data_IF_044178162701
#
_entry.id   IF_044178162701
#
_cell.length_a   1.000
_cell.length_b   1.000
_cell.length_c   1.000
_cell.angle_alpha   90.00
_cell.angle_beta   90.00
_cell.angle_gamma   90.00
#
_symmetry.space_group_name_H-M   'P 1'
#
loop_
_entity.id
_entity.type
_entity.pdbx_description
1 polymer ?
#
# COMPACT_ATOMS: atom_id res chain seq x y z
N UNK A 1 -5.89 -33.00 -81.43
CA UNK A 1 -4.81 -31.98 -80.73
C UNK A 1 -5.42 -31.29 -79.92
N UNK A 2 -5.55 -31.27 -78.43
CA UNK A 2 -6.31 -30.46 -77.86
C UNK A 2 -5.76 -29.08 -77.43
N UNK A 3 -6.52 -28.10 -77.74
CA UNK A 3 -6.27 -26.42 -77.63
C UNK A 3 -6.08 -26.45 -76.18
N UNK A 4 -5.15 -25.36 -75.45
CA UNK A 4 -4.79 -24.81 -74.35
C UNK A 4 -5.94 -23.02 -74.09
N UNK A 5 -6.96 -23.50 -73.29
CA UNK A 5 -6.62 -22.60 -72.38
C UNK A 5 -6.76 -21.96 -71.21
N UNK A 6 -5.72 -20.85 -70.69
CA UNK A 6 -5.50 -20.72 -69.13
C UNK A 6 -6.52 -20.38 -68.65
N UNK A 7 -7.10 -20.47 -67.33
CA UNK A 7 -7.87 -19.70 -66.89
C UNK A 7 -7.24 -19.22 -65.50
N UNK A 8 -6.94 -18.26 -65.13
CA UNK A 8 -6.79 -17.12 -64.01
C UNK A 8 -7.95 -16.87 -63.69
N UNK A 9 -8.35 -16.84 -62.15
CA UNK A 9 -8.97 -16.11 -61.18
C UNK A 9 -8.36 -16.17 -59.93
N UNK A 10 -7.63 -15.27 -59.78
CA UNK A 10 -7.48 -14.23 -58.15
C UNK A 10 -9.13 -13.38 -57.30
N UNK A 11 -9.73 -14.58 -57.49
CA UNK A 11 -11.25 -13.97 -56.60
C UNK A 11 -11.66 -14.61 -55.15
N UNK A 12 -10.75 -14.49 -54.28
CA UNK A 12 -11.13 -14.61 -52.84
C UNK A 12 -12.75 -13.57 -53.06
N UNK A 13 -13.83 -14.43 -52.61
CA UNK A 13 -15.45 -13.61 -52.28
C UNK A 13 -15.00 -12.39 -51.59
N UNK A 14 -14.71 -10.91 -52.24
CA UNK A 14 -15.09 -10.11 -51.41
C UNK A 14 -16.19 -10.01 -50.62
N UNK A 15 -17.25 -10.67 -50.60
CA UNK A 15 -18.09 -11.05 -49.49
C UNK A 15 -18.00 -11.96 -48.16
N UNK A 16 -16.57 -12.64 -48.12
CA UNK A 16 -16.26 -13.05 -46.55
C UNK A 16 -15.40 -12.32 -45.66
N UNK A 17 -14.96 -11.19 -46.95
CA UNK A 17 -14.05 -10.27 -45.98
C UNK A 17 -14.59 -9.26 -44.91
N UNK A 18 -15.73 -8.44 -46.10
CA UNK A 18 -16.89 -8.07 -45.81
C UNK A 18 -17.69 -8.44 -44.15
N UNK A 19 -17.81 -10.11 -44.51
CA UNK A 19 -18.84 -10.36 -43.64
C UNK A 19 -17.56 -10.74 -42.09
N UNK A 20 -16.93 -10.99 -42.48
CA UNK A 20 -15.43 -10.90 -41.36
C UNK A 20 -15.27 -10.05 -40.77
N UNK A 21 -15.16 -8.56 -41.31
CA UNK A 21 -15.06 -7.22 -41.01
C UNK A 21 -16.42 -6.98 -40.35
N UNK A 22 -17.35 -7.01 -40.97
CA UNK A 22 -18.78 -6.80 -40.42
C UNK A 22 -19.30 -7.67 -39.37
N UNK A 23 -18.94 -8.70 -39.04
CA UNK A 23 -18.66 -9.63 -37.82
C UNK A 23 -18.01 -8.96 -36.66
N UNK A 24 -16.28 -9.06 -36.73
CA UNK A 24 -15.64 -7.93 -35.86
C UNK A 24 -16.08 -6.70 -35.41
N UNK A 25 -16.78 -5.69 -36.37
CA UNK A 25 -17.18 -4.29 -35.77
C UNK A 25 -18.35 -4.61 -35.37
N UNK A 26 -19.56 -5.72 -35.44
CA UNK A 26 -20.87 -6.39 -35.01
C UNK A 26 -20.27 -6.79 -33.32
N UNK A 27 -19.44 -7.59 -33.47
CA UNK A 27 -19.02 -8.02 -32.27
C UNK A 27 -18.23 -6.78 -31.04
N UNK A 28 -16.99 -5.98 -31.73
CA UNK A 28 -17.13 -4.45 -30.79
C UNK A 28 -18.53 -3.74 -30.88
N UNK A 29 -19.65 -3.98 -31.09
CA UNK A 29 -20.73 -3.75 -31.04
C UNK A 29 -21.65 -4.26 -29.59
N UNK A 30 -21.75 -5.36 -29.21
CA UNK A 30 -22.46 -5.91 -28.51
C UNK A 30 -21.57 -5.95 -27.08
N UNK A 31 -20.74 -5.82 -26.71
CA UNK A 31 -20.23 -5.47 -25.18
C UNK A 31 -19.54 -4.39 -24.71
N UNK A 32 -20.48 -3.33 -24.71
CA UNK A 32 -20.29 -2.11 -24.09
C UNK A 32 -19.90 -2.28 -22.57
N UNK A 33 -19.84 -3.18 -21.69
CA UNK A 33 -19.66 -3.37 -20.72
C UNK A 33 -18.39 -2.40 -20.16
N UNK A 34 -19.25 -1.11 -19.36
CA UNK A 34 -17.94 -0.38 -18.98
C UNK A 34 -17.24 -1.05 -17.97
N UNK A 35 -16.13 -1.01 -17.17
CA UNK A 35 -15.31 -1.38 -16.14
C UNK A 35 -16.50 -0.75 -14.61
N UNK A 36 -16.95 0.11 -14.87
CA UNK A 36 -18.03 0.47 -14.07
C UNK A 36 -19.36 -0.16 -13.70
N UNK A 37 -19.71 -1.10 -14.47
CA UNK A 37 -21.08 -1.43 -14.60
C UNK A 37 -20.30 -2.79 -13.64
N UNK A 38 -19.09 -3.72 -13.92
CA UNK A 38 -18.30 -4.49 -13.06
C UNK A 38 -18.29 -4.21 -11.70
N UNK A 39 -17.35 -3.18 -11.30
CA UNK A 39 -17.05 -2.34 -10.51
C UNK A 39 -18.19 -2.09 -9.78
N UNK A 40 -18.96 -2.33 -9.22
CA UNK A 40 -20.61 -1.77 -8.70
C UNK A 40 -19.61 -0.82 -7.19
N UNK A 41 -20.17 -0.10 -6.67
CA UNK A 41 -20.54 0.76 -5.41
C UNK A 41 -20.43 -0.72 -4.47
N UNK A 42 -21.19 -1.70 -4.47
CA UNK A 42 -21.71 -2.35 -3.74
C UNK A 42 -20.66 -3.42 -3.47
N UNK A 43 -19.95 -3.82 -5.02
CA UNK A 43 -18.79 -4.57 -4.80
C UNK A 43 -17.15 -4.07 -4.11
N UNK A 44 -16.97 -2.98 -4.45
CA UNK A 44 -15.91 -1.90 -3.84
C UNK A 44 -15.99 -1.89 -2.57
N UNK A 45 -17.23 -1.25 -2.36
CA UNK A 45 -17.12 -1.18 -0.89
C UNK A 45 -17.72 -2.30 -0.05
N UNK A 46 -17.95 -3.48 -0.59
CA UNK A 46 -17.96 -4.86 0.25
C UNK A 46 -16.32 -5.26 0.18
N UNK A 47 -15.58 -5.09 -0.74
CA UNK A 47 -14.03 -5.38 -0.60
C UNK A 47 -13.59 -4.45 0.81
N UNK A 48 -13.92 -3.04 0.51
CA UNK A 48 -13.29 -1.81 1.33
C UNK A 48 -13.49 -2.08 3.03
N UNK A 49 -14.98 -2.63 3.09
CA UNK A 49 -15.48 -2.85 3.93
C UNK A 49 -15.54 -3.62 5.01
N UNK A 50 -14.53 -4.16 4.44
CA UNK A 50 -13.74 -5.75 5.12
C UNK A 50 -12.30 -5.55 5.96
N UNK A 51 -12.07 -3.98 5.75
CA UNK A 51 -10.87 -3.34 6.11
C UNK A 51 -11.44 -2.77 7.34
N UNK A 52 -9.93 -2.84 8.61
CA UNK A 52 -10.48 -2.04 10.02
C UNK A 52 -11.11 -0.94 10.09
N UNK A 53 -11.76 -0.87 10.92
CA UNK A 53 -12.19 1.01 11.24
C UNK A 53 -11.84 1.70 11.20
N UNK A 54 -10.03 1.65 11.69
CA UNK A 54 -9.13 2.95 11.57
C UNK A 54 -7.89 2.41 10.20
N UNK A 55 -8.45 1.68 9.01
CA UNK A 55 -7.87 1.78 7.87
C UNK A 55 -7.67 3.06 7.34
N UNK A 56 -6.22 3.18 6.77
CA UNK A 56 -6.31 4.60 6.06
C UNK A 56 -6.91 4.49 4.56
N UNK A 57 -6.74 3.01 4.30
CA UNK A 57 -7.27 2.62 2.85
C UNK A 57 -8.78 2.78 2.61
N UNK A 58 -9.52 3.21 3.80
CA UNK A 58 -11.01 3.41 3.86
C UNK A 58 -11.19 4.86 3.41
N UNK A 59 -10.10 6.03 3.45
CA UNK A 59 -10.47 7.22 2.94
C UNK A 59 -9.40 8.00 2.44
N UNK A 60 -8.77 6.85 1.35
CA UNK A 60 -7.49 6.93 0.27
C UNK A 60 -8.54 6.35 -1.17
N UNK A 61 -8.61 4.95 -1.11
CA UNK A 61 -8.98 4.09 -1.85
C UNK A 61 -10.67 4.36 -2.21
N UNK A 62 -11.35 4.91 -3.49
CA UNK A 62 -12.02 5.10 -3.74
C UNK A 62 -12.41 4.83 -5.37
N UNK A 63 -13.64 4.16 -5.20
CA UNK A 63 -14.47 3.21 -6.53
C UNK A 63 -14.00 4.10 -7.63
N UNK A 64 -14.38 5.49 -7.46
CA UNK A 64 -14.01 6.57 -8.73
C UNK A 64 -13.32 6.78 -9.40
N UNK A 65 -12.17 6.88 -8.14
CA UNK A 65 -10.49 7.07 -8.23
C UNK A 65 -9.70 5.57 -8.99
N UNK A 66 -10.67 4.81 -8.44
CA UNK A 66 -10.08 3.44 -9.27
C UNK A 66 -10.64 3.50 -10.95
N UNK A 67 -11.85 3.92 -11.47
CA UNK A 67 -12.07 3.61 -12.81
C UNK A 67 -11.64 5.18 -13.49
N UNK A 68 -10.98 5.82 -12.83
CA UNK A 68 -10.39 6.92 -13.29
C UNK A 68 -8.99 6.88 -13.95
N UNK A 69 -8.39 5.78 -13.26
CA UNK A 69 -6.88 5.26 -13.40
C UNK A 69 -7.06 4.12 -14.37
N UNK A 70 -8.26 3.06 -14.47
CA UNK A 70 -8.28 2.51 -15.40
C UNK A 70 -8.61 2.83 -16.95
N UNK A 71 -8.67 4.35 -16.77
CA UNK A 71 -8.32 4.73 -18.18
C UNK A 71 -7.09 5.26 -18.80
N UNK A 72 -6.10 4.97 -17.97
CA UNK A 72 -4.47 4.51 -18.31
C UNK A 72 -4.12 3.66 -18.87
N UNK A 73 -5.34 2.52 -18.70
CA UNK A 73 -4.75 1.15 -18.81
C UNK A 73 -5.87 0.32 -19.91
N UNK A 74 -6.21 1.23 -21.15
CA UNK A 74 -7.31 0.79 -22.34
C UNK A 74 -6.96 -0.54 -22.59
N UNK A 75 -5.92 -1.74 -22.10
CA UNK A 75 -6.67 -3.00 -22.42
C UNK A 75 -7.23 -3.97 -21.16
N UNK A 76 -7.06 -3.19 -20.21
CA UNK A 76 -7.68 -3.59 -18.69
C UNK A 76 -9.08 -3.86 -18.70
N UNK A 77 -9.45 -4.84 -18.57
CA UNK A 77 -11.35 -5.36 -18.62
C UNK A 77 -11.81 -5.24 -19.89
N UNK A 78 -11.18 -5.10 -21.16
CA UNK A 78 -11.68 -4.75 -22.35
C UNK A 78 -11.18 -6.23 -23.75
N UNK A 79 -10.42 -7.20 -23.06
CA UNK A 79 -10.21 -8.39 -23.62
C UNK A 79 -10.99 -9.77 -23.41
N UNK A 80 -11.83 -10.45 -24.35
CA UNK A 80 -12.07 -11.43 -23.89
C UNK A 80 -13.54 -11.87 -23.75
N UNK A 81 -14.25 -12.59 -22.79
CA UNK A 81 -15.46 -12.87 -22.92
C UNK A 81 -15.76 -12.25 -21.69
N UNK A 82 -17.42 -11.27 -21.33
CA UNK A 82 -17.85 -11.07 -20.14
C UNK A 82 -17.02 -11.62 -18.99
N UNK A 83 -16.87 -12.97 -18.78
CA UNK A 83 -16.20 -13.97 -17.81
C UNK A 83 -15.06 -14.06 -17.97
N UNK A 84 -14.39 -13.57 -18.62
CA UNK A 84 -12.71 -13.29 -18.61
C UNK A 84 -12.66 -11.80 -18.11
N UNK A 85 -13.05 -11.02 -18.50
CA UNK A 85 -13.34 -9.47 -17.74
C UNK A 85 -13.59 -9.62 -16.38
N UNK A 86 -14.64 -10.03 -15.99
CA UNK A 86 -14.78 -10.49 -14.23
C UNK A 86 -13.77 -11.35 -13.48
N UNK A 87 -13.41 -11.91 -14.10
CA UNK A 87 -11.96 -13.03 -13.69
C UNK A 87 -10.90 -12.14 -13.28
N UNK A 88 -10.55 -11.08 -14.55
CA UNK A 88 -9.43 -10.12 -14.46
C UNK A 88 -9.61 -9.22 -13.15
N UNK A 89 -10.20 -8.55 -13.33
CA UNK A 89 -10.99 -7.60 -12.37
C UNK A 89 -11.17 -7.90 -11.32
N UNK A 90 -11.40 -9.36 -10.86
CA UNK A 90 -11.31 -10.26 -9.26
C UNK A 90 -9.92 -10.67 -8.91
N UNK A 91 -9.30 -11.02 -10.14
CA UNK A 91 -7.42 -11.48 -9.71
C UNK A 91 -6.91 -9.65 -9.01
N UNK A 92 -6.92 -8.97 -9.97
CA UNK A 92 -6.04 -7.65 -9.40
C UNK A 92 -6.89 -7.31 -7.84
N UNK A 93 -8.45 -7.34 -7.91
CA UNK A 93 -8.84 -7.14 -6.31
C UNK A 93 -8.13 -7.73 -5.27
N UNK A 94 -8.04 -9.13 -5.72
CA UNK A 94 -7.54 -10.30 -4.74
C UNK A 94 -6.03 -9.93 -4.67
N UNK A 95 -5.17 -9.80 -5.74
CA UNK A 95 -3.41 -9.25 -5.60
C UNK A 95 -3.34 -7.84 -4.76
N UNK A 96 -4.57 -6.75 -4.86
CA UNK A 96 -4.55 -5.66 -4.15
C UNK A 96 -4.70 -5.72 -2.60
N UNK A 97 -5.96 -6.87 -2.45
CA UNK A 97 -6.36 -6.95 -1.34
C UNK A 97 -5.71 -7.75 -0.07
N UNK A 98 -4.14 -9.03 -0.67
CA UNK A 98 -3.36 -9.14 -0.75
C UNK A 98 -2.23 -8.41 0.01
N UNK A 99 -1.71 -7.89 -1.08
CA UNK A 99 -0.59 -7.39 -0.52
C UNK A 99 -0.89 -6.07 -0.05
N UNK A 100 -2.27 -5.20 0.59
CA UNK A 100 -2.45 -4.47 1.50
C UNK A 100 -3.05 -4.82 2.62
N UNK A 101 -3.01 -6.18 2.65
CA UNK A 101 -3.89 -7.19 3.96
C UNK A 101 -4.95 -6.95 4.56
N UNK A 102 -5.65 -5.43 3.91
CA UNK A 102 -6.88 -4.73 4.29
C UNK A 102 -6.94 -4.15 5.99
N UNK A 103 -5.54 -3.81 6.10
CA UNK A 103 -5.04 -3.72 7.68
C UNK A 103 -4.26 -2.20 7.69
N UNK A 104 -5.09 -1.57 8.98
CA UNK A 104 -4.64 -0.39 9.62
C UNK A 104 -3.43 -0.37 9.95
N UNK A 105 -2.14 0.70 10.01
CA UNK A 105 -0.74 0.43 10.25
C UNK A 105 -0.89 2.23 10.69
N UNK A 106 -1.50 2.73 11.74
CA UNK A 106 -1.16 3.32 12.35
C UNK A 106 -0.32 3.39 13.75
N UNK A 107 -0.18 4.36 14.62
CA UNK A 107 0.76 4.53 15.94
C UNK A 107 0.12 3.47 16.80
N UNK A 108 0.95 2.58 16.89
CA UNK A 108 0.83 1.00 18.47
C UNK A 108 2.22 1.34 19.23
N UNK A 109 1.92 1.07 20.37
CA UNK A 109 2.97 0.45 21.16
C UNK A 109 3.71 1.79 21.51
N UNK A 110 4.78 1.29 22.39
CA UNK A 110 5.88 2.58 22.71
C UNK A 110 6.15 3.74 21.97
N UNK A 111 6.68 3.60 20.85
CA UNK A 111 7.21 4.19 19.77
C UNK A 111 6.17 4.77 18.98
N UNK A 112 4.92 4.06 19.09
CA UNK A 112 4.03 4.81 17.87
C UNK A 112 3.97 3.98 16.65
N UNK A 113 4.46 2.46 16.12
CA UNK A 113 4.83 2.23 14.46
C UNK A 113 3.74 2.58 14.17
N UNK A 114 4.33 3.15 13.40
CA UNK A 114 3.37 4.12 12.01
C UNK A 114 4.17 2.92 10.61
N UNK A 115 2.77 2.86 9.36
CA UNK A 115 3.33 2.36 8.25
C UNK A 115 3.36 1.06 8.47
N UNK A 116 2.85 0.68 7.33
CA UNK A 116 3.11 -0.48 6.81
C UNK A 116 4.70 -1.17 6.65
N UNK A 117 5.20 -0.56 6.00
CA UNK A 117 6.62 -0.95 5.82
C UNK A 117 7.57 -1.09 7.05
N UNK A 118 7.18 -0.05 8.22
CA UNK A 118 8.05 -0.42 9.59
C UNK A 118 7.34 -1.60 10.27
N UNK A 119 6.27 -1.56 10.08
CA UNK A 119 5.36 -3.36 10.90
C UNK A 119 6.01 -4.33 10.12
N UNK A 120 6.61 -3.69 8.69
CA UNK A 120 6.70 -5.38 8.24
C UNK A 120 8.24 -5.79 8.62
N UNK A 121 9.25 -5.24 8.60
CA UNK A 121 10.39 -5.06 8.50
C UNK A 121 10.79 -5.21 10.05
N UNK A 122 10.43 -4.62 11.27
CA UNK A 122 9.94 -4.99 12.69
C UNK A 122 9.38 -6.03 12.76
N UNK A 123 8.08 -6.97 12.23
CA UNK A 123 7.92 -8.40 12.58
C UNK A 123 8.52 -9.55 11.76
N UNK A 124 9.44 -8.96 10.91
CA UNK A 124 10.42 -10.08 10.44
C UNK A 124 11.67 -10.00 11.10
N UNK A 125 12.13 -8.69 12.26
CA UNK A 125 13.31 -8.77 13.04
C UNK A 125 12.74 -9.65 14.32
N UNK A 126 11.22 -9.64 14.44
CA UNK A 126 11.31 -10.38 15.87
C UNK A 126 10.67 -11.76 15.93
N UNK A 127 10.45 -12.14 14.59
CA UNK A 127 9.86 -13.43 13.95
C UNK A 127 8.64 -13.44 13.93
N UNK A 128 7.75 -12.36 13.69
CA UNK A 128 5.85 -11.87 13.00
C UNK A 128 6.09 -11.43 11.95
N UNK A 129 4.68 -11.98 11.80
CA UNK A 129 4.30 -11.45 10.59
C UNK A 129 2.83 -10.05 10.83
N UNK A 130 3.98 -9.03 10.90
CA UNK A 130 2.83 -7.90 11.82
C UNK A 130 2.42 -7.16 10.19
N UNK A 131 2.51 -7.40 9.13
CA UNK A 131 1.60 -6.80 8.25
C UNK A 131 0.51 -7.75 7.62
N UNK A 132 0.29 -9.00 8.26
CA UNK A 132 -0.95 -9.75 8.43
C UNK A 132 -1.52 -9.67 10.04
N UNK A 133 -0.93 -8.83 10.75
CA UNK A 133 -1.38 -9.10 12.14
C UNK A 133 -0.59 -7.57 13.08
N UNK A 134 -0.87 -6.23 12.60
CA UNK A 134 -0.67 -4.99 12.96
C UNK A 134 -1.19 -5.04 14.29
N UNK A 135 -2.44 -5.71 14.88
CA UNK A 135 -2.97 -5.07 16.09
C UNK A 135 -2.48 -6.11 17.17
N UNK A 136 -1.61 -7.37 16.55
CA UNK A 136 -0.51 -7.69 17.49
C UNK A 136 0.91 -6.72 18.46
N UNK A 137 0.61 -5.60 17.54
CA UNK A 137 1.57 -4.37 18.22
C UNK A 137 0.58 -3.75 20.04
N UNK A 138 -0.19 -3.58 19.27
CA UNK A 138 -1.24 -2.84 20.50
C UNK A 138 -1.84 -3.92 21.63
N UNK A 139 -2.18 -5.36 21.21
CA UNK A 139 -2.85 -6.47 22.02
C UNK A 139 -1.59 -7.41 22.66
N UNK A 140 -0.60 -7.18 22.59
CA UNK A 140 0.18 -7.97 23.16
C UNK A 140 1.56 -6.77 23.32
N UNK A 141 1.76 -6.90 25.28
CA UNK A 141 2.40 -5.72 25.59
C UNK A 141 3.87 -6.30 25.10
N UNK A 142 4.42 -7.61 25.44
CA UNK A 142 5.73 -7.80 24.51
C UNK A 142 5.92 -7.76 23.69
N UNK A 143 4.82 -8.04 22.86
CA UNK A 143 5.08 -7.47 21.30
C UNK A 143 5.16 -5.83 20.94
N UNK A 144 4.65 -5.44 21.91
CA UNK A 144 4.70 -3.73 21.86
C UNK A 144 6.38 -3.51 22.35
N UNK A 145 6.87 -3.76 23.47
CA UNK A 145 8.24 -3.29 23.61
C UNK A 145 8.83 -3.88 22.90
N UNK A 146 8.83 -5.30 22.00
CA UNK A 146 9.80 -6.16 21.44
C UNK A 146 10.01 -4.73 20.18
N UNK A 147 9.09 -4.37 19.51
CA UNK A 147 8.41 -3.23 18.41
C UNK A 147 9.38 -1.81 18.74
N UNK A 148 9.33 -1.29 20.07
CA UNK A 148 9.61 -0.84 20.53
C UNK A 148 11.12 -0.46 20.43
N UNK A 149 11.91 -1.34 21.16
CA UNK A 149 13.15 -2.27 21.03
C UNK A 149 13.97 -2.14 20.15
N UNK A 150 13.23 -2.93 19.03
CA UNK A 150 13.66 -2.74 17.64
C UNK A 150 13.59 -1.70 16.93
N UNK A 151 12.76 -0.23 16.85
CA UNK A 151 12.91 0.97 16.80
C UNK A 151 14.28 1.50 17.15
N UNK A 152 14.51 1.20 18.53
CA UNK A 152 15.43 2.12 19.37
C UNK A 152 17.07 1.24 18.66
N UNK A 153 16.88 0.09 18.83
CA UNK A 153 18.29 -0.72 18.80
C UNK A 153 18.80 -0.27 17.22
N UNK A 154 17.91 0.07 16.24
CA UNK A 154 18.10 0.26 14.63
C UNK A 154 18.56 1.57 14.35
N UNK A 155 18.05 2.76 15.33
CA UNK A 155 17.28 3.98 14.44
C UNK A 155 18.37 4.99 15.85
N UNK A 156 18.24 4.47 17.17
CA UNK A 156 18.47 5.24 18.24
C UNK A 156 19.99 5.42 19.12
N UNK A 157 20.15 3.81 19.28
CA UNK A 157 21.31 3.15 20.08
C UNK A 157 22.56 3.71 20.00
N UNK A 158 22.72 3.55 19.06
CA UNK A 158 24.02 4.02 18.12
C UNK A 158 24.34 5.81 18.58
N UNK A 159 23.37 6.42 19.00
CA UNK A 159 23.61 7.66 18.50
C UNK A 159 23.88 8.64 20.27
N UNK A 160 23.05 7.10 21.24
CA UNK A 160 23.27 7.64 22.40
C UNK A 160 24.79 7.11 23.39
N UNK A 161 24.94 6.04 22.36
CA UNK A 161 26.58 5.06 23.05
C UNK A 161 27.26 5.70 22.64
N UNK A 162 27.20 6.35 21.03
CA UNK A 162 28.49 7.31 20.51
C UNK A 162 28.68 8.76 20.69
N UNK A 163 27.69 9.25 21.92
CA UNK A 163 28.00 10.34 22.32
C UNK A 163 27.13 10.92 21.31
N UNK A 164 26.07 11.38 20.95
CA UNK A 164 25.74 12.32 19.75
C UNK A 164 24.79 12.73 21.05
N UNK A 165 24.12 12.25 21.96
CA UNK A 165 23.49 12.77 23.12
C UNK A 165 22.04 12.36 22.80
N UNK A 166 20.87 13.15 23.67
CA UNK A 166 19.95 12.80 23.60
C UNK A 166 19.03 13.67 22.64
N UNK A 167 19.32 14.55 22.43
CA UNK A 167 18.78 15.45 21.13
C UNK A 167 18.92 14.92 19.77
N UNK A 168 20.23 13.85 19.61
CA UNK A 168 20.21 12.83 18.08
C UNK A 168 18.91 11.89 18.16
N UNK A 169 18.48 11.61 19.30
CA UNK A 169 17.72 10.58 19.34
C UNK A 169 16.10 11.43 18.45
N UNK A 170 16.06 12.53 19.26
CA UNK A 170 14.90 13.13 19.04
C UNK A 170 15.00 13.01 17.21
N UNK A 171 15.96 13.78 17.15
CA UNK A 171 16.30 13.96 15.80
C UNK A 171 15.64 12.90 14.51
N UNK A 172 16.04 11.82 14.92
CA UNK A 172 16.24 10.45 14.49
C UNK A 172 14.56 9.52 14.64
N UNK A 173 13.94 10.63 15.42
CA UNK A 173 12.54 9.91 15.77
C UNK A 173 11.62 10.63 15.17
N UNK A 174 12.03 12.17 15.31
CA UNK A 174 10.61 13.05 14.35
C UNK A 174 11.28 14.25 14.26
N UNK A 175 12.76 14.52 13.77
CA UNK A 175 13.67 15.64 13.64
C UNK A 175 13.22 16.48 12.37
N UNK A 176 12.34 16.06 11.38
CA UNK A 176 11.65 16.75 10.63
C UNK A 176 10.73 17.64 11.14
N UNK A 177 9.93 17.12 12.37
CA UNK A 177 8.70 17.78 12.83
C UNK A 177 9.08 18.61 14.17
N UNK A 178 10.15 18.43 14.62
CA UNK A 178 10.60 18.60 16.02
C UNK A 178 11.87 19.17 16.06
N UNK A 179 12.46 19.10 15.57
CA UNK A 179 13.88 19.59 15.60
C UNK A 179 14.28 21.15 14.88
N UNK A 180 15.29 22.21 15.14
CA UNK A 180 15.47 22.96 14.80
C UNK A 180 14.35 23.97 14.95
N UNK A 181 14.14 24.37 15.82
CA UNK A 181 12.67 25.07 15.95
C UNK A 181 11.09 25.13 15.90
N UNK A 182 11.51 23.73 15.11
CA UNK A 182 9.73 23.72 14.57
C UNK A 182 8.73 23.15 15.87
N UNK A 183 9.02 22.59 16.51
CA UNK A 183 8.51 22.61 17.91
C UNK A 183 8.96 22.59 18.81
N UNK A 184 9.64 23.59 19.83
CA UNK A 184 10.24 23.57 20.65
C UNK A 184 9.37 23.24 21.76
N UNK A 185 8.27 23.05 21.93
CA UNK A 185 7.62 22.79 23.38
C UNK A 185 7.41 20.77 23.18
N UNK A 186 7.52 19.81 22.26
CA UNK A 186 7.57 18.84 22.49
C UNK A 186 8.92 18.38 22.60
N UNK A 187 10.22 19.22 21.78
CA UNK A 187 11.33 18.89 22.40
C UNK A 187 11.64 19.05 23.84
N UNK A 188 11.21 20.12 24.67
CA UNK A 188 11.14 20.60 25.70
C UNK A 188 10.63 19.26 26.34
N UNK A 189 9.47 18.93 26.06
CA UNK A 189 8.93 17.50 27.11
C UNK A 189 9.32 16.11 27.26
N UNK A 190 10.04 16.05 25.94
CA UNK A 190 11.14 14.86 25.75
C UNK A 190 11.96 15.17 26.52
N UNK A 191 13.03 15.95 26.47
CA UNK A 191 14.02 16.39 27.46
C UNK A 191 13.57 16.47 29.08
N UNK A 192 12.71 16.98 29.54
CA UNK A 192 12.01 16.95 30.48
C UNK A 192 11.64 15.52 31.42
N UNK A 193 11.04 14.64 30.57
CA UNK A 193 11.06 12.87 30.43
C UNK A 193 12.43 12.48 31.03
N UNK A 194 13.38 12.95 29.95
CA UNK A 194 14.94 12.41 30.06
C UNK A 194 15.61 12.46 30.98
N UNK A 195 15.69 13.98 31.56
CA UNK A 195 16.03 14.58 32.59
C UNK A 195 15.55 14.40 33.78
N UNK A 196 14.36 14.02 34.49
CA UNK A 196 13.87 13.34 35.43
C UNK A 196 14.15 11.47 35.38
N UNK A 197 13.82 10.98 34.39
CA UNK A 197 14.24 9.46 34.29
C UNK A 197 16.15 9.66 34.88
N UNK A 198 16.89 9.84 34.30
CA UNK A 198 18.41 9.80 34.50
C UNK A 198 18.52 10.57 36.59
N UNK A 199 17.72 11.35 36.08
CA UNK A 199 17.95 11.70 38.26
C UNK A 199 17.26 10.60 38.86
N UNK A 200 16.18 10.00 38.50
CA UNK A 200 15.69 8.79 39.30
C UNK A 200 16.70 7.30 39.00
N UNK A 201 17.81 7.31 38.07
CA UNK A 201 18.44 6.59 37.77
C UNK A 201 19.75 6.75 38.13
N UNK A 202 20.41 7.96 39.20
CA UNK A 202 21.12 8.40 40.04
C UNK A 202 22.75 8.86 39.08
N UNK A 203 21.97 9.26 37.66
CA UNK A 203 23.33 9.37 36.10
C UNK A 203 22.87 11.00 35.79
N UNK A 204 24.28 11.59 35.48
CA UNK A 204 24.10 13.04 35.03
C UNK A 204 23.33 12.43 33.29
N UNK A 205 22.18 13.67 32.56
CA UNK A 205 21.87 13.31 31.62
C UNK A 205 22.63 13.57 30.48
N UNK A 206 24.04 14.03 30.45
CA UNK A 206 25.08 14.58 29.55
C UNK A 206 24.81 15.64 28.93
N UNK A 207 25.21 16.01 27.42
CA UNK A 207 25.27 16.52 26.64
C UNK A 207 24.34 16.69 25.81
N UNK A 208 24.33 17.75 24.79
CA UNK A 208 23.22 17.70 23.33
C UNK A 208 22.09 17.19 23.73
N UNK A 209 21.44 17.19 24.60
CA UNK A 209 19.89 17.42 24.84
C UNK A 209 19.20 17.39 23.86
N UNK A 210 18.88 18.66 23.27
CA UNK A 210 18.06 18.91 22.80
C UNK A 210 18.87 18.73 20.91
N UNK A 211 17.42 19.08 20.13
CA UNK A 211 17.79 19.79 18.70
C UNK A 211 16.57 20.10 18.37
#
# INVERSE_FOLDING_TARGET
MAYSFAINSNVLPITFVLAGILAALLSKTISGQSIANIVTPEFFDGIIGQADVGCEGKGFYSRDRFIVATKSYPQFGSEGSEDVIKREIAALFAHFTHETGRKAYFGRGPIQLAFSFNYGIAGKSIGLDLLRSPETVGNDPVVAFKTGLWFWMNTCHSLVTSGKGFGGTIRAINGFLECDGRNPATVRARVGYYIDYCNKLGVSPGDNLYC
#
